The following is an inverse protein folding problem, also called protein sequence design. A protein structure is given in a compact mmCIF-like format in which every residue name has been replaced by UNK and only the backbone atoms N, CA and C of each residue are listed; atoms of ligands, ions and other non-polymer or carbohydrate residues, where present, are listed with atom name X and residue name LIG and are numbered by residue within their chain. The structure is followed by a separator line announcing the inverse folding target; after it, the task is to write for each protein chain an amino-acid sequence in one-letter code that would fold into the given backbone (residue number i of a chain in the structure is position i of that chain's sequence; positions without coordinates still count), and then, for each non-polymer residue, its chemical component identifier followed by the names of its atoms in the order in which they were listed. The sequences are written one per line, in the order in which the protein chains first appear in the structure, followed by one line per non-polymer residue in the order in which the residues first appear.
data_IF_715910586391
#
_entry.id   IF_715910586391
#
_cell.length_a   1.000
_cell.length_b   1.000
_cell.length_c   1.000
_cell.angle_alpha   90.00
_cell.angle_beta   90.00
_cell.angle_gamma   90.00
#
_symmetry.space_group_name_H-M   'P 1'
#
loop_
_entity.id
_entity.type
_entity.pdbx_description
1 polymer ?
#
# COMPACT_ATOMS: atom_id res chain seq x y z
N UNK A 1 -10.41 15.79 8.74
CA UNK A 1 -11.95 15.76 8.13
C UNK A 1 -12.07 14.73 6.89
N UNK A 2 -11.16 14.02 6.01
CA UNK A 2 -11.35 12.99 5.45
C UNK A 2 -12.48 11.93 5.91
N UNK A 3 -11.65 11.32 7.02
CA UNK A 3 -12.03 10.47 7.91
C UNK A 3 -13.59 10.59 8.40
N UNK A 4 -13.70 12.13 8.89
CA UNK A 4 -15.29 12.30 9.11
C UNK A 4 -16.23 12.51 8.32
N UNK A 5 -16.09 12.75 6.80
CA UNK A 5 -16.33 13.03 6.09
C UNK A 5 -16.92 11.42 5.35
N UNK A 6 -15.71 10.43 5.50
CA UNK A 6 -16.30 8.71 5.53
C UNK A 6 -17.75 8.75 5.99
N UNK A 7 -17.45 8.82 7.39
CA UNK A 7 -18.33 8.55 8.45
C UNK A 7 -19.47 8.88 8.48
N UNK A 8 -19.40 9.76 8.19
CA UNK A 8 -20.94 10.38 7.57
C UNK A 8 -21.55 10.32 6.34
N UNK A 9 -20.81 10.26 5.51
CA UNK A 9 -21.27 9.51 4.13
C UNK A 9 -21.92 8.30 3.77
N UNK A 10 -20.80 7.35 5.03
CA UNK A 10 -21.42 5.76 5.58
C UNK A 10 -22.73 5.67 6.10
N UNK A 11 -22.97 6.86 6.98
CA UNK A 11 -23.81 6.58 8.02
C UNK A 11 -25.39 7.05 6.71
N UNK A 12 -25.52 8.02 5.97
CA UNK A 12 -26.51 8.60 5.12
C UNK A 12 -26.93 7.47 4.19
N UNK A 13 -25.67 6.63 3.86
CA UNK A 13 -26.05 5.93 2.41
C UNK A 13 -26.30 4.20 3.30
N UNK A 14 -26.88 4.59 4.41
CA UNK A 14 -27.34 3.17 5.23
C UNK A 14 -26.18 1.82 5.37
N UNK A 15 -25.39 2.72 5.75
CA UNK A 15 -23.79 1.42 6.31
C UNK A 15 -23.00 0.43 5.44
N UNK A 16 -23.50 1.01 3.76
CA UNK A 16 -23.13 0.38 3.11
C UNK A 16 -21.74 0.10 2.36
N UNK A 17 -21.29 -1.36 2.96
CA UNK A 17 -19.72 -1.49 3.14
C UNK A 17 -18.98 -1.06 1.74
N UNK A 18 -19.31 -1.74 0.79
CA UNK A 18 -18.66 -1.90 -0.34
C UNK A 18 -18.92 -0.18 -1.09
N UNK A 19 -19.89 0.16 -0.77
CA UNK A 19 -19.75 1.79 -1.55
C UNK A 19 -18.76 2.34 -0.62
N UNK A 20 -18.65 2.20 1.04
CA UNK A 20 -17.43 2.74 1.58
C UNK A 20 -16.08 2.45 1.34
N UNK A 21 -16.42 1.27 1.03
CA UNK A 21 -14.92 0.70 0.54
C UNK A 21 -13.99 1.49 -0.60
N UNK A 22 -15.49 1.90 -1.90
CA UNK A 22 -15.06 2.10 -3.02
C UNK A 22 -14.99 3.84 -2.98
N UNK A 23 -15.51 4.89 -1.90
CA UNK A 23 -15.23 5.85 -1.41
C UNK A 23 -13.69 5.82 -1.14
N UNK A 24 -13.04 5.04 -0.28
CA UNK A 24 -12.20 4.82 0.74
C UNK A 24 -11.26 4.71 -0.57
N UNK A 25 -11.17 3.95 -1.45
CA UNK A 25 -9.92 3.30 -2.41
C UNK A 25 -9.58 4.04 -3.28
N UNK A 26 -10.66 5.23 -4.08
CA UNK A 26 -10.85 6.38 -4.63
C UNK A 26 -10.69 7.63 -4.00
N UNK A 27 -10.49 7.39 -2.94
CA UNK A 27 -9.99 8.89 -2.17
C UNK A 27 -8.41 9.64 -2.76
N UNK A 28 -8.43 10.42 -2.86
CA UNK A 28 -7.39 10.96 -3.30
C UNK A 28 -5.82 10.65 -2.07
N UNK A 29 -6.38 10.59 -1.43
CA UNK A 29 -5.14 10.27 -0.12
C UNK A 29 -4.88 8.91 -0.38
N UNK A 30 -5.97 7.80 -0.32
CA UNK A 30 -5.43 6.17 -0.66
C UNK A 30 -5.25 6.47 -1.86
N UNK A 31 -4.87 6.93 -2.96
CA UNK A 31 -4.35 7.00 -4.44
C UNK A 31 -2.80 8.07 -4.38
N UNK A 32 -2.60 8.44 -3.22
CA UNK A 32 -1.47 9.35 -3.32
C UNK A 32 0.20 7.89 -3.19
N UNK A 33 0.47 8.65 -4.04
CA UNK A 33 1.80 7.84 -4.74
C UNK A 33 2.69 7.91 -3.08
N UNK A 34 3.25 6.57 -2.98
CA UNK A 34 4.12 5.78 -1.89
C UNK A 34 5.41 5.83 -2.13
N UNK A 35 5.60 6.39 -2.66
CA UNK A 35 7.13 6.45 -3.50
C UNK A 35 7.89 7.59 -2.13
N UNK A 36 9.41 7.20 -1.87
CA UNK A 36 9.93 7.73 -1.33
C UNK A 36 10.96 8.86 -1.69
N UNK A 37 10.95 9.78 -1.34
CA UNK A 37 11.26 10.79 -1.47
C UNK A 37 12.70 10.93 -0.72
N UNK A 38 13.99 11.65 -0.98
CA UNK A 38 14.76 11.90 0.19
C UNK A 38 14.30 12.81 1.46
N UNK A 39 13.46 13.87 1.07
CA UNK A 39 13.05 14.22 1.98
C UNK A 39 11.89 14.10 2.89
N UNK A 40 10.93 13.37 2.10
CA UNK A 40 10.45 12.10 3.07
C UNK A 40 11.16 11.24 3.66
N UNK A 41 11.98 11.17 3.42
CA UNK A 41 12.96 10.10 4.63
C UNK A 41 13.52 10.44 5.27
N UNK A 42 14.30 11.51 5.47
CA UNK A 42 14.77 13.08 5.64
C UNK A 42 13.79 13.15 6.92
N UNK A 43 12.62 13.28 6.90
CA UNK A 43 11.69 13.72 7.64
C UNK A 43 11.08 12.42 8.38
N UNK A 44 11.24 11.79 7.96
CA UNK A 44 9.97 10.07 8.75
C UNK A 44 10.88 8.83 8.34
N UNK A 45 12.08 8.67 9.13
CA UNK A 45 12.80 7.44 8.00
C UNK A 45 12.29 6.25 8.53
N UNK A 46 11.42 6.14 9.80
CA UNK A 46 10.80 5.06 10.15
C UNK A 46 9.17 4.70 9.42
N UNK A 47 9.03 5.45 8.85
CA UNK A 47 7.49 5.53 8.67
C UNK A 47 6.29 5.75 9.59
N UNK A 48 6.24 6.24 10.69
CA UNK A 48 5.23 6.60 11.50
C UNK A 48 4.23 7.45 11.27
N UNK A 49 4.67 8.41 9.87
CA UNK A 49 3.44 9.23 9.55
C UNK A 49 2.54 8.02 8.31
N UNK A 50 3.17 6.99 7.86
CA UNK A 50 2.41 6.26 7.19
C UNK A 50 2.76 7.10 5.87
N UNK A 51 3.39 7.61 5.40
CA UNK A 51 3.54 8.43 4.00
C UNK A 51 4.09 7.37 2.91
N UNK A 52 4.81 5.99 3.35
CA UNK A 52 4.69 4.96 2.18
C UNK A 52 4.14 4.04 3.22
N UNK A 53 4.27 2.70 2.17
CA UNK A 53 3.53 1.60 2.57
C UNK A 53 5.21 1.05 3.52
N UNK A 54 4.29 0.47 4.62
CA UNK A 54 5.27 -0.44 4.99
C UNK A 54 6.39 -1.55 4.85
N UNK A 55 7.97 -1.42 5.45
CA UNK A 55 8.49 -2.16 4.43
C UNK A 55 8.16 -3.36 5.22
N UNK A 56 8.41 -4.92 4.74
CA UNK A 56 8.18 -5.70 5.15
C UNK A 56 9.77 -6.42 4.96
N UNK A 57 10.00 -7.87 5.34
CA UNK A 57 11.28 -8.45 5.65
C UNK A 57 10.70 -9.66 4.32
N UNK A 58 11.28 -9.70 3.35
CA UNK A 58 10.65 -10.97 2.23
C UNK A 58 11.26 -12.17 3.22
N UNK A 59 10.54 -13.01 2.99
CA UNK A 59 10.75 -14.85 2.79
C UNK A 59 12.12 -15.09 2.15
N UNK A 60 12.47 -16.22 2.55
CA UNK A 60 13.39 -16.37 2.01
C UNK A 60 13.37 -17.06 0.90
N UNK A 61 12.32 -17.69 0.61
CA UNK A 61 11.74 -17.98 -0.89
C UNK A 61 11.59 -16.76 -1.94
N UNK A 62 10.97 -15.95 -1.47
CA UNK A 62 10.71 -14.88 -1.70
C UNK A 62 12.07 -14.03 -3.13
N UNK A 63 13.21 -13.85 -1.63
CA UNK A 63 14.14 -13.32 -1.94
C UNK A 63 15.03 -14.21 -3.19
N UNK A 64 14.90 -15.48 -2.60
CA UNK A 64 15.68 -16.66 -3.88
C UNK A 64 15.71 -15.88 -5.03
N UNK A 65 14.08 -16.18 -5.18
CA UNK A 65 13.00 -16.14 -6.76
C UNK A 65 12.95 -14.91 -7.21
N UNK A 66 13.30 -13.72 -6.42
CA UNK A 66 13.36 -12.57 -6.92
C UNK A 66 15.46 -12.36 -7.37
N UNK A 67 15.96 -12.83 -6.95
CA UNK A 67 17.55 -13.21 -7.17
C UNK A 67 17.49 -13.99 -8.87
N UNK A 68 16.78 -15.11 -8.38
CA UNK A 68 16.73 -16.03 -10.10
C UNK A 68 15.84 -15.67 -10.71
N UNK A 69 14.98 -14.67 -10.70
CA UNK A 69 14.57 -13.74 -11.95
C UNK A 69 14.74 -12.61 -12.08
N UNK A 70 15.69 -11.59 -11.18
CA UNK A 70 16.50 -10.64 -12.02
C UNK A 70 17.69 -11.36 -12.71
N UNK A 71 18.44 -12.20 -12.30
CA UNK A 71 19.76 -12.81 -13.06
C UNK A 71 19.09 -13.63 -13.78
N UNK A 72 17.82 -13.88 -14.35
CA UNK A 72 17.44 -14.10 -15.61
C UNK A 72 17.62 -15.97 -15.44
N UNK A 73 17.81 -16.60 -14.19
CA UNK A 73 18.24 -17.81 -13.66
C UNK A 73 16.97 -18.78 -13.35
N UNK A 74 16.02 -17.71 -12.97
CA UNK A 74 14.30 -18.30 -12.51
C UNK A 74 13.50 -19.36 -13.93
N UNK A 75 13.78 -20.77 -13.21
CA UNK A 75 12.71 -21.27 -14.39
C UNK A 75 11.48 -21.34 -13.66
N UNK A 76 10.03 -20.85 -15.24
CA UNK A 76 8.82 -20.55 -14.68
C UNK A 76 7.61 -22.22 -14.77
N UNK A 77 8.59 -23.34 -15.42
CA UNK A 77 8.20 -24.64 -15.49
C UNK A 77 7.80 -24.71 -13.66
N UNK A 78 6.62 -25.10 -14.05
CA UNK A 78 6.29 -26.42 -12.20
C UNK A 78 6.01 -27.88 -12.66
N UNK A 79 7.08 -28.45 -12.57
CA UNK A 79 7.10 -30.04 -13.09
C UNK A 79 7.55 -30.16 -14.81
#
# INVERSE_FOLDING_TARGET
ELLDWLAVDFQEHQWDVKRFMKQLVMSATYQQSSNVTPELNKIDPKNRLLARGPRFRLDAETLRDQALAVSGLLVPKVG
#
